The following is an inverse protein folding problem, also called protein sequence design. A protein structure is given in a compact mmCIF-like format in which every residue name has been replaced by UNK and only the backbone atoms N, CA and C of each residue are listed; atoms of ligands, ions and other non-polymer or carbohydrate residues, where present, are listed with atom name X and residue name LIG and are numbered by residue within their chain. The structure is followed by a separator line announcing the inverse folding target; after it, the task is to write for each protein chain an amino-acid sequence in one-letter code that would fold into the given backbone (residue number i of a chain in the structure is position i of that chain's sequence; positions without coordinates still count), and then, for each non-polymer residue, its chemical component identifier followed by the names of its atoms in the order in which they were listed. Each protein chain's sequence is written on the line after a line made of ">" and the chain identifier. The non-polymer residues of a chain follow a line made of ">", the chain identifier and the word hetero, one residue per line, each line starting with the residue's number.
data_IF_558238604202
#
_entry.id   IF_558238604202
#
_cell.length_a   1.000
_cell.length_b   1.000
_cell.length_c   1.000
_cell.angle_alpha   90.00
_cell.angle_beta   90.00
_cell.angle_gamma   90.00
#
_symmetry.space_group_name_H-M   'P 1'
#
loop_
_entity.id
_entity.type
_entity.pdbx_description
1 polymer ?
#
# COMPACT_ATOMS: atom_id res chain seq x y z
N UNK A 1 11.03 2.49 1.66
CA UNK A 1 10.54 1.24 2.13
C UNK A 1 9.39 0.76 0.70
N UNK A 2 10.02 -0.56 0.28
CA UNK A 2 8.83 -1.24 -0.16
C UNK A 2 8.84 -2.45 -0.08
N UNK A 3 7.58 -3.27 -0.27
CA UNK A 3 6.84 -4.74 0.20
C UNK A 3 6.39 -5.25 -1.55
N UNK A 4 7.21 -6.10 -1.54
CA UNK A 4 6.73 -6.77 -2.79
C UNK A 4 6.79 -8.74 -2.28
N UNK A 5 5.20 -8.69 -2.66
CA UNK A 5 5.00 -10.18 -2.58
C UNK A 5 5.60 -10.98 -3.63
N UNK A 6 5.97 -10.81 -4.99
CA UNK A 6 6.08 -11.82 -5.98
C UNK A 6 7.99 -11.83 -6.07
N UNK A 7 8.42 -12.84 -5.51
CA UNK A 7 9.76 -12.62 -5.62
C UNK A 7 10.45 -12.02 -7.16
N UNK A 8 10.14 -13.11 -8.60
CA UNK A 8 10.24 -12.36 -9.22
C UNK A 8 10.44 -11.27 -9.58
N UNK A 9 8.81 -9.77 -9.12
CA UNK A 9 9.03 -8.69 -9.45
C UNK A 9 10.14 -8.38 -8.48
N UNK A 10 10.37 -8.67 -7.35
CA UNK A 10 11.10 -7.92 -5.90
C UNK A 10 12.61 -8.00 -6.56
N UNK A 11 12.80 -9.11 -7.02
CA UNK A 11 14.11 -9.22 -7.90
C UNK A 11 14.34 -8.24 -8.80
N UNK A 12 13.79 -7.75 -9.78
CA UNK A 12 14.14 -7.17 -10.94
C UNK A 12 13.78 -5.79 -10.23
N UNK A 13 12.30 -5.60 -9.39
CA UNK A 13 12.67 -3.64 -8.71
C UNK A 13 14.48 -3.78 -7.93
N UNK A 14 14.95 -4.46 -7.22
CA UNK A 14 16.19 -4.30 -6.84
C UNK A 14 17.30 -4.05 -7.92
N UNK A 15 17.10 -5.09 -8.90
CA UNK A 15 18.13 -4.71 -10.27
C UNK A 15 18.00 -3.45 -10.98
N UNK A 16 16.68 -2.55 -11.00
CA UNK A 16 16.63 -1.27 -11.65
C UNK A 16 16.80 -0.51 -10.11
N UNK A 17 16.66 -0.53 -9.14
CA UNK A 17 17.17 0.32 -7.88
C UNK A 17 19.02 0.43 -8.38
N UNK A 18 19.28 -0.27 -8.39
CA UNK A 18 20.99 -0.60 -8.42
C UNK A 18 21.27 0.46 -9.42
N UNK A 19 20.78 -0.01 -11.15
CA UNK A 19 21.39 0.22 -12.10
C UNK A 19 20.87 2.01 -12.37
N UNK A 20 19.04 2.58 -11.36
CA UNK A 20 19.23 3.43 -11.58
C UNK A 20 19.81 4.44 -10.51
N UNK A 21 20.71 3.76 -9.54
CA UNK A 21 21.56 4.57 -8.31
C UNK A 21 20.88 4.88 -7.47
N UNK A 22 19.54 4.33 -7.27
CA UNK A 22 18.91 4.77 -5.78
C UNK A 22 19.13 4.41 -4.41
N UNK A 23 20.06 5.07 -3.57
CA UNK A 23 20.37 4.31 -2.20
C UNK A 23 19.85 4.56 -1.26
N UNK A 24 18.59 5.11 -1.21
CA UNK A 24 17.62 5.33 -0.36
C UNK A 24 16.47 4.96 0.02
N UNK A 25 16.42 3.30 -0.47
CA UNK A 25 15.17 2.24 -1.04
C UNK A 25 15.57 0.57 0.17
N UNK A 26 14.89 0.70 1.02
CA UNK A 26 15.00 -0.63 1.46
C UNK A 26 13.21 -1.55 0.79
N UNK A 27 14.12 -2.78 0.26
CA UNK A 27 12.94 -3.44 -0.20
C UNK A 27 12.88 -4.58 1.07
N UNK A 28 11.50 -5.11 0.86
CA UNK A 28 11.20 -6.48 1.64
C UNK A 28 10.18 -7.28 0.42
N UNK A 29 11.38 -8.15 0.41
CA UNK A 29 10.12 -9.53 -0.10
C UNK A 29 9.17 -10.40 0.91
N UNK A 30 8.27 -10.15 0.99
CA UNK A 30 7.19 -10.73 1.05
C UNK A 30 5.43 -10.09 1.09
N UNK A 31 4.72 -10.73 2.10
CA UNK A 31 3.42 -10.11 2.20
C UNK A 31 3.11 -9.32 2.55
N UNK A 32 2.87 -8.27 1.42
CA UNK A 32 2.39 -7.13 1.32
C UNK A 32 0.84 -6.40 2.11
N UNK A 33 0.23 -7.51 2.86
CA UNK A 33 -1.18 -7.49 3.57
C UNK A 33 -0.34 -6.84 4.78
N UNK A 34 0.64 -7.56 5.23
CA UNK A 34 0.84 -7.53 6.63
C UNK A 34 1.76 -6.36 6.71
N UNK A 35 1.76 -5.22 6.09
CA UNK A 35 3.02 -3.64 5.98
C UNK A 35 4.20 -4.29 6.43
N UNK A 36 4.68 -3.66 6.50
CA UNK A 36 6.49 -3.74 7.52
C UNK A 36 6.38 -3.50 8.85
N UNK A 37 5.63 -4.02 10.11
CA UNK A 37 5.80 -4.01 11.07
C UNK A 37 7.04 -3.38 12.11
N UNK A 38 8.34 -4.03 11.23
CA UNK A 38 9.80 -3.45 11.77
C UNK A 38 10.59 -2.26 11.82
N UNK A 39 9.42 -1.45 10.22
CA UNK A 39 10.20 -0.45 10.14
C UNK A 39 8.85 1.06 10.58
N UNK A 40 8.01 0.19 10.69
CA UNK A 40 6.78 1.06 11.76
C UNK A 40 6.98 2.07 12.47
N UNK A 41 6.90 3.30 12.96
CA UNK A 41 5.83 3.81 12.50
C UNK A 41 5.93 4.87 11.02
N UNK A 42 5.09 4.94 10.27
CA UNK A 42 5.19 5.86 9.13
C UNK A 42 4.68 6.71 8.52
N UNK A 43 4.91 7.78 8.02
CA UNK A 43 4.62 8.62 7.61
C UNK A 43 3.25 8.93 6.54
N UNK A 44 3.76 8.12 5.47
CA UNK A 44 2.84 7.57 4.72
C UNK A 44 2.85 6.19 4.12
N UNK A 45 1.81 5.37 3.97
CA UNK A 45 1.88 4.34 3.28
C UNK A 45 1.16 4.25 1.78
N UNK A 46 1.83 4.08 0.68
CA UNK A 46 0.99 3.81 -0.62
C UNK A 46 0.86 2.36 -0.67
N UNK A 47 -0.64 2.01 -1.55
CA UNK A 47 -0.86 0.82 -2.29
C UNK A 47 -0.99 0.92 -3.57
N UNK A 48 -0.43 0.08 -3.96
CA UNK A 48 0.16 -0.11 -5.71
C UNK A 48 -0.78 -1.42 -6.37
N UNK A 49 -1.86 -2.04 -5.66
CA UNK A 49 -2.64 -2.93 -6.15
C UNK A 49 -3.69 -2.89 -4.76
N UNK A 50 -4.68 -3.56 -5.23
CA UNK A 50 -6.18 -3.04 -4.85
C UNK A 50 -6.29 -4.08 -3.73
N UNK A 51 -6.76 -3.52 -2.59
CA UNK A 51 -7.17 -4.42 -1.61
C UNK A 51 -9.13 -4.49 -1.52
N UNK A 52 -9.52 -5.45 -0.98
CA UNK A 52 -11.04 -5.34 -1.35
C UNK A 52 -11.28 -4.69 -0.07
N UNK A 53 -10.40 -4.63 0.99
CA UNK A 53 -10.49 -3.96 2.43
C UNK A 53 -9.43 -3.71 2.75
N UNK A 54 -8.81 -2.62 3.39
CA UNK A 54 -7.88 -2.39 3.78
C UNK A 54 -7.71 -3.22 5.52
N UNK A 55 -6.69 -3.99 5.65
CA UNK A 55 -5.66 -4.46 6.68
C UNK A 55 -5.62 -3.53 7.53
N UNK A 56 -6.38 -3.53 9.06
CA UNK A 56 -5.88 -2.61 10.09
C UNK A 56 -4.96 -2.44 10.19
N UNK A 57 -3.81 -3.78 10.93
CA UNK A 57 -2.53 -3.92 10.82
C UNK A 57 -1.25 -3.05 10.36
N UNK A 58 -2.20 -2.35 8.47
CA UNK A 58 -1.01 -1.59 7.71
C UNK A 58 -1.67 -0.27 7.95
N UNK A 59 -2.93 0.25 8.76
CA UNK A 59 -3.30 1.77 9.25
C UNK A 59 -2.66 1.32 10.26
N UNK A 60 -2.73 1.15 11.50
CA UNK A 60 -2.05 1.18 12.77
C UNK A 60 -0.59 1.10 12.46
N UNK A 61 0.45 0.63 11.31
CA UNK A 61 1.50 1.55 11.43
C UNK A 61 2.00 2.99 10.36
N UNK A 62 0.84 3.71 10.57
CA UNK A 62 1.03 4.94 10.25
C UNK A 62 1.18 6.12 11.47
N UNK A 63 1.87 6.57 11.88
CA UNK A 63 1.80 7.56 12.98
C UNK A 63 0.56 8.30 12.87
N UNK A 64 -0.02 9.14 13.88
CA UNK A 64 -0.63 9.88 14.26
C UNK A 64 -0.27 11.27 13.27
N UNK A 65 -1.40 11.76 12.29
CA UNK A 65 -1.36 12.64 11.23
C UNK A 65 -1.01 11.78 10.00
N UNK A 66 -0.28 10.54 9.71
CA UNK A 66 0.31 10.01 8.70
C UNK A 66 -0.78 9.47 7.62
N UNK A 67 -1.01 9.32 6.92
CA UNK A 67 -1.60 8.60 5.83
C UNK A 67 -1.35 7.54 5.11
N UNK A 68 -2.41 6.32 4.42
CA UNK A 68 -2.36 5.69 3.69
C UNK A 68 -3.44 6.09 2.17
N UNK A 69 -2.78 5.89 1.28
CA UNK A 69 -3.35 5.79 -0.22
C UNK A 69 -3.07 4.53 -0.77
N UNK A 70 -4.25 4.31 -1.28
CA UNK A 70 -4.84 2.94 -2.06
C UNK A 70 -5.86 2.72 -2.56
N UNK A 71 -5.70 2.04 -3.87
CA UNK A 71 -6.69 1.57 -4.31
C UNK A 71 -7.79 0.88 -4.39
N UNK A 72 -9.31 0.98 -2.79
CA UNK A 72 -9.89 -0.03 -2.33
C UNK A 72 -11.06 -0.65 -3.26
N UNK A 73 -11.62 -2.27 -2.95
CA UNK A 73 -12.38 -2.51 -3.80
C UNK A 73 -12.53 -3.43 -4.72
N UNK A 74 -13.36 -3.76 -5.48
CA UNK A 74 -13.47 -5.03 -6.16
C UNK A 74 -13.69 -4.55 -7.71
N UNK A 75 -13.04 -6.15 -8.64
CA UNK A 75 -13.66 -5.91 -10.42
C UNK A 75 -14.08 -6.81 -10.85
N UNK A 76 -14.68 -8.04 -9.66
CA UNK A 76 -14.84 -9.43 -10.19
C UNK A 76 -16.12 -9.40 -10.68
N UNK A 77 -17.18 -8.69 -10.34
CA UNK A 77 -18.62 -8.69 -11.09
C UNK A 77 -19.09 -7.60 -12.02
N UNK A 78 -20.16 -7.56 -12.53
CA UNK A 78 -20.91 -6.49 -13.16
C UNK A 78 -21.23 -5.53 -12.23
N UNK A 79 -20.85 -4.18 -12.30
CA UNK A 79 -21.04 -3.35 -10.98
C UNK A 79 -19.88 -3.35 -10.13
N UNK A 80 -19.12 -4.05 -9.78
CA UNK A 80 -18.00 -3.91 -8.57
C UNK A 80 -17.38 -2.62 -9.17
N UNK A 81 -16.24 -1.43 -8.53
CA UNK A 81 -15.48 -0.84 -8.41
C UNK A 81 -14.84 -1.08 -7.88
N UNK A 82 -13.76 0.01 -8.36
CA UNK A 82 -12.22 0.47 -6.91
C UNK A 82 -12.46 1.75 -7.52
N UNK A 83 -12.06 2.78 -6.17
CA UNK A 83 -11.96 4.10 -5.60
C UNK A 83 -10.46 4.41 -4.99
N UNK A 84 -9.74 5.36 -5.56
CA UNK A 84 -8.42 5.82 -4.34
C UNK A 84 -9.31 6.24 -3.71
N UNK A 85 -8.95 5.89 -2.02
CA UNK A 85 -8.97 6.53 -0.79
C UNK A 85 -7.91 7.05 -0.25
N UNK A 86 -7.81 8.33 0.19
CA UNK A 86 -6.96 8.64 1.10
C UNK A 86 -7.47 8.31 2.86
N UNK A 87 -7.07 7.77 3.65
CA UNK A 87 -7.39 7.92 5.05
C UNK A 87 -5.87 8.05 5.87
N UNK A 88 -6.22 8.88 6.87
CA UNK A 88 -5.62 9.24 7.45
C UNK A 88 -5.88 9.05 9.12
N UNK A 89 -4.75 8.99 9.84
CA UNK A 89 -4.80 8.24 11.08
C UNK A 89 -4.94 9.64 12.07
N UNK A 90 -6.09 9.99 12.90
CA UNK A 90 -6.10 11.04 13.57
C UNK A 90 -5.80 10.27 15.12
N UNK A 91 -6.19 11.00 15.96
CA UNK A 91 -5.91 10.80 17.44
C UNK A 91 -7.00 10.04 17.79
N UNK A 92 -8.75 9.87 17.09
CA UNK A 92 -9.79 9.80 17.73
C UNK A 92 -10.22 8.36 16.70
N UNK A 93 -9.41 7.98 15.84
CA UNK A 93 -9.13 6.96 14.66
C UNK A 93 -8.68 7.72 13.42
N UNK A 94 -9.30 6.58 12.55
CA UNK A 94 -9.33 6.61 11.35
C UNK A 94 -10.40 7.20 10.51
N UNK A 95 -10.31 8.32 9.05
CA UNK A 95 -10.55 9.93 8.92
C UNK A 95 -10.34 9.17 7.11
N UNK A 96 -11.39 8.39 6.60
CA UNK A 96 -11.29 8.02 4.89
C UNK A 96 -11.96 9.30 3.95
N UNK A 97 -11.09 9.03 2.68
CA UNK A 97 -12.14 10.08 1.87
C UNK A 97 -11.96 9.66 0.80
N UNK A 98 -12.65 9.42 -0.05
CA UNK A 98 -12.54 9.16 -1.73
C UNK A 98 -12.23 10.00 -2.78
N UNK A 99 -11.62 9.67 -3.51
CA UNK A 99 -10.67 11.23 -4.37
C UNK A 99 -11.25 10.56 -5.90
N UNK A 100 -11.45 8.90 -6.30
CA UNK A 100 -11.93 8.92 -8.23
C UNK A 100 -12.17 7.50 -7.74
N UNK A 101 -12.58 7.12 -9.23
CA UNK A 101 -12.63 5.61 -9.67
C UNK A 101 -11.37 5.35 -10.74
N UNK A 102 -10.95 3.82 -10.13
CA UNK A 102 -9.24 3.86 -10.49
C UNK A 102 -9.90 2.17 -10.92
N UNK A 103 -8.94 1.36 -11.36
CA UNK A 103 -8.54 -0.24 -11.77
C UNK A 103 -7.26 -0.35 -11.57
N UNK A 104 -6.52 -1.05 -10.50
CA UNK A 104 -5.59 -1.63 -10.15
C UNK A 104 -5.58 -3.13 -10.07
N UNK A 105 -4.41 -4.16 -10.20
CA UNK A 105 -4.53 -5.30 -9.89
C UNK A 105 -4.81 -5.52 -8.97
N UNK A 106 -5.91 -6.75 -8.18
CA UNK A 106 -6.21 -7.33 -7.33
C UNK A 106 -4.68 -7.70 -6.64
N UNK A 107 -4.46 -7.28 -5.24
CA UNK A 107 -3.40 -7.75 -4.16
C UNK A 107 -3.53 -9.78 -4.26
N UNK A 108 -2.92 -10.23 -4.75
CA UNK A 108 -3.33 -12.18 -4.95
C UNK A 108 -3.20 -12.38 -3.78
#
# INVERSE_FOLDING_TARGET
>A
FTVESTPELANLAEKNFIAGGYINIQLKRGDSRKGWAEKAPFDAIIATAAFEQIPNNILYQLKIGGRFVGPIGIYEKEGDSQELLIIERTNDGFVKRSIMSVRFSMLP
#
